data_IF_307304596474
#
_entry.id   IF_307304596474
#
_cell.length_a   1.000
_cell.length_b   1.000
_cell.length_c   1.000
_cell.angle_alpha   90.00
_cell.angle_beta   90.00
_cell.angle_gamma   90.00
#
_symmetry.space_group_name_H-M   'P 1'
#
loop_
_entity.id
_entity.type
_entity.pdbx_description
1 polymer ?
#
# COMPACT_ATOMS: atom_id res chain seq x y z
N UNK A 1 -6.58 1.68 17.55
CA UNK A 1 -5.45 2.30 16.39
C UNK A 1 -4.86 0.78 15.53
N UNK A 2 -5.66 0.73 14.32
CA UNK A 2 -5.42 -0.10 13.19
C UNK A 2 -3.79 -0.13 12.97
N UNK A 3 -2.95 -0.96 13.23
CA UNK A 3 -1.39 -0.75 12.41
C UNK A 3 -1.52 -2.77 11.44
N UNK A 4 -1.15 -1.96 10.35
CA UNK A 4 -0.80 -2.79 9.34
C UNK A 4 1.10 -3.40 9.05
N UNK A 5 1.15 -4.60 8.57
CA UNK A 5 2.62 -4.70 8.07
C UNK A 5 2.36 -4.85 6.49
N UNK A 6 3.29 -3.99 5.57
CA UNK A 6 3.19 -3.57 4.22
C UNK A 6 3.78 -5.26 3.61
N UNK A 7 2.99 -5.69 2.81
CA UNK A 7 2.72 -7.49 2.18
C UNK A 7 3.85 -6.98 0.65
N UNK A 8 3.25 -5.99 0.24
CA UNK A 8 3.50 -5.66 -1.43
C UNK A 8 3.23 -4.08 -1.38
N UNK A 9 4.27 -3.53 -2.20
CA UNK A 9 3.85 -2.05 -2.76
C UNK A 9 3.77 -1.95 -4.51
N UNK A 10 3.25 -1.25 -5.04
CA UNK A 10 2.93 -0.63 -6.03
C UNK A 10 4.07 -0.17 -7.22
N UNK A 11 4.39 -0.07 -8.14
CA UNK A 11 5.31 0.68 -8.37
C UNK A 11 5.54 2.73 -8.34
N UNK A 12 4.42 2.92 -7.86
CA UNK A 12 4.09 4.62 -7.22
C UNK A 12 3.14 4.93 -8.57
N UNK A 13 2.74 6.12 -8.13
CA UNK A 13 2.05 6.64 -8.55
C UNK A 13 3.21 7.48 -10.31
N UNK A 14 2.41 7.69 -11.45
CA UNK A 14 2.95 8.12 -12.64
C UNK A 14 2.62 9.59 -12.61
N UNK A 15 3.44 10.29 -12.71
CA UNK A 15 3.35 11.74 -13.06
C UNK A 15 2.82 11.78 -14.66
N UNK A 16 2.57 13.03 -15.07
CA UNK A 16 1.79 13.57 -16.59
C UNK A 16 2.86 13.64 -17.24
N UNK A 17 4.62 13.64 -16.79
CA UNK A 17 4.97 13.60 -17.80
C UNK A 17 5.80 11.91 -18.22
N UNK A 18 5.26 10.39 -17.28
CA UNK A 18 5.71 9.33 -17.63
C UNK A 18 6.44 9.01 -16.57
N UNK A 19 6.88 9.83 -15.63
CA UNK A 19 7.69 9.30 -14.53
C UNK A 19 6.72 8.60 -13.45
N UNK A 20 7.52 7.98 -12.82
CA UNK A 20 7.25 6.77 -11.62
C UNK A 20 7.42 7.84 -10.66
N UNK A 21 6.81 7.98 -9.87
CA UNK A 21 6.87 8.36 -8.09
C UNK A 21 7.36 7.58 -7.56
N UNK A 22 8.22 6.99 -6.90
CA UNK A 22 8.54 5.38 -5.77
C UNK A 22 7.30 5.97 -4.46
N UNK A 23 6.79 4.56 -4.18
CA UNK A 23 6.18 4.95 -3.10
C UNK A 23 7.11 4.89 -1.77
N UNK A 24 6.85 5.82 -0.90
CA UNK A 24 7.28 5.81 0.23
C UNK A 24 7.88 4.72 1.27
N UNK A 25 7.05 3.66 1.21
CA UNK A 25 6.85 2.56 1.72
C UNK A 25 7.38 1.63 1.07
N UNK A 26 7.76 0.00 1.97
CA UNK A 26 8.39 -0.68 1.45
C UNK A 26 7.86 -2.19 2.44
N UNK A 27 7.87 -3.11 1.30
CA UNK A 27 7.57 -4.22 2.34
C UNK A 27 8.28 -4.78 3.62
N UNK A 28 7.60 -5.09 4.18
CA UNK A 28 7.85 -5.19 5.54
C UNK A 28 7.71 -4.18 6.73
N UNK A 29 7.70 -2.43 5.80
CA UNK A 29 7.48 -1.84 6.81
C UNK A 29 5.91 -1.99 7.79
N UNK A 30 5.85 -1.37 9.06
CA UNK A 30 5.09 -1.33 10.09
C UNK A 30 4.00 -0.10 9.40
N UNK A 31 3.00 0.24 9.26
CA UNK A 31 2.55 1.29 8.92
C UNK A 31 0.65 1.24 9.70
N UNK A 32 0.20 2.88 10.16
CA UNK A 32 -0.76 3.20 10.81
C UNK A 32 -2.41 3.40 9.88
N UNK A 33 -2.82 2.57 10.00
CA UNK A 33 -3.98 2.40 8.62
C UNK A 33 -5.19 3.65 9.50
N UNK A 34 -5.82 4.28 8.86
CA UNK A 34 -6.48 4.88 9.35
C UNK A 34 -7.95 3.93 9.64
N UNK A 35 -8.93 4.12 10.61
CA UNK A 35 -10.21 3.49 11.01
C UNK A 35 -10.76 3.07 10.09
N UNK A 36 -11.42 3.94 9.02
CA UNK A 36 -12.32 3.42 8.06
C UNK A 36 -11.51 3.67 6.42
N UNK A 37 -10.40 3.58 6.05
CA UNK A 37 -9.88 3.49 4.98
C UNK A 37 -9.08 1.98 4.64
N UNK A 38 -9.66 2.28 3.09
CA UNK A 38 -8.82 0.99 2.31
C UNK A 38 -9.77 -0.20 1.41
N UNK A 39 -9.96 -0.63 0.90
CA UNK A 39 -10.55 -1.61 0.39
C UNK A 39 -9.98 -3.58 0.92
N UNK A 40 -11.03 -4.19 2.01
CA UNK A 40 -10.34 -5.01 2.21
C UNK A 40 -10.57 -6.02 1.49
N UNK A 41 -9.16 -6.72 0.46
CA UNK A 41 -8.74 -7.69 -0.34
C UNK A 41 -8.58 -9.22 0.32
N UNK A 42 -9.61 -9.92 0.23
CA UNK A 42 -9.24 -11.26 0.42
C UNK A 42 -8.40 -12.24 -0.85
N UNK A 43 -7.14 -12.21 -0.76
CA UNK A 43 -6.25 -12.88 -1.17
C UNK A 43 -6.47 -14.45 -1.01
N UNK A 44 -7.17 -15.23 -1.60
CA UNK A 44 -7.66 -16.49 -1.05
C UNK A 44 -9.09 -16.64 -0.99
N UNK A 45 -9.19 -17.74 -1.95
CA UNK A 45 -10.75 -18.99 -2.04
C UNK A 45 -9.95 -20.00 -1.90
N UNK A 46 -9.63 -19.92 -0.12
CA UNK A 46 -9.39 -21.22 0.41
C UNK A 46 -9.38 -20.49 2.44
#
# INVERSE_FOLDING_TARGET
MNSGRVVAVGPGARDRDGNVIPVSVKDGDTVLLPEYGGTEVKLGDK
#
